data_IF_326937436237
#
_entry.id   IF_326937436237
#
_cell.length_a   1.000
_cell.length_b   1.000
_cell.length_c   1.000
_cell.angle_alpha   90.00
_cell.angle_beta   90.00
_cell.angle_gamma   90.00
#
_symmetry.space_group_name_H-M   'P 1'
#
loop_
_entity.id
_entity.type
_entity.pdbx_description
1 polymer ?
#
# COMPACT_ATOMS: atom_id res chain seq x y z
N UNK A 1 16.53 -10.00 -29.63
CA UNK A 1 15.89 -10.40 -29.37
C UNK A 1 14.38 -9.78 -29.59
N UNK A 2 13.45 -10.26 -30.19
CA UNK A 2 12.11 -9.69 -30.88
C UNK A 2 11.27 -9.18 -29.67
N UNK A 3 11.18 -7.91 -30.27
CA UNK A 3 9.95 -7.25 -29.20
C UNK A 3 8.57 -6.99 -30.11
N UNK A 4 7.79 -7.50 -29.22
CA UNK A 4 6.00 -7.88 -29.59
C UNK A 4 5.63 -6.73 -29.01
N UNK A 5 4.13 -6.15 -29.40
CA UNK A 5 3.79 -5.37 -29.31
C UNK A 5 2.04 -5.55 -29.77
N UNK A 6 1.18 -5.60 -28.49
CA UNK A 6 -0.27 -5.30 -29.41
C UNK A 6 -0.50 -4.11 -29.70
N UNK A 7 -1.32 -4.02 -30.71
CA UNK A 7 -2.49 -2.17 -31.63
C UNK A 7 -4.10 -2.85 -31.09
N UNK A 8 -4.38 -1.39 -30.71
CA UNK A 8 -5.82 -1.83 -30.47
C UNK A 8 -6.56 -1.16 -31.47
N UNK A 9 -7.71 -1.29 -32.30
CA UNK A 9 -8.42 -1.43 -33.60
C UNK A 9 -8.92 0.06 -33.27
N UNK A 10 -9.02 0.29 -32.14
CA UNK A 10 -9.85 1.72 -31.94
C UNK A 10 -9.17 2.99 -31.23
N UNK A 11 -7.80 2.37 -31.38
CA UNK A 11 -6.47 3.37 -30.93
C UNK A 11 -5.15 3.23 -32.07
N UNK A 12 -5.88 3.23 -33.18
CA UNK A 12 -4.52 3.31 -34.27
C UNK A 12 -3.03 4.24 -34.20
N UNK A 13 -2.20 2.93 -33.81
CA UNK A 13 -0.69 4.25 -33.43
C UNK A 13 -0.18 3.84 -31.71
N UNK A 14 -1.13 3.45 -31.37
CA UNK A 14 -0.81 3.27 -29.84
C UNK A 14 -0.51 1.84 -29.82
N UNK A 15 0.75 1.16 -29.51
CA UNK A 15 1.45 0.09 -29.03
C UNK A 15 1.75 -0.26 -27.51
N UNK A 16 1.58 -1.16 -27.43
CA UNK A 16 1.38 -2.19 -25.98
C UNK A 16 2.78 -3.52 -25.74
N UNK A 17 3.73 -2.69 -25.27
CA UNK A 17 4.67 -3.71 -25.16
C UNK A 17 4.19 -4.98 -24.75
N UNK A 18 4.47 -6.25 -25.44
CA UNK A 18 4.43 -7.60 -24.57
C UNK A 18 6.16 -8.20 -23.62
N UNK A 19 5.89 -8.10 -22.60
CA UNK A 19 7.25 -8.52 -21.82
C UNK A 19 6.92 -10.22 -21.59
N UNK A 20 7.88 -10.79 -21.76
CA UNK A 20 8.37 -12.05 -21.53
C UNK A 20 9.53 -12.47 -20.26
N UNK A 21 9.17 -13.43 -18.95
CA UNK A 21 10.64 -13.37 -18.66
C UNK A 21 10.43 -14.69 -18.14
N UNK A 22 11.27 -15.18 -17.33
CA UNK A 22 11.37 -16.63 -16.50
C UNK A 22 9.91 -17.04 -15.82
N UNK A 23 8.92 -15.70 -15.17
CA UNK A 23 7.60 -16.23 -14.46
C UNK A 23 6.69 -16.02 -15.60
N UNK A 24 7.13 -15.95 -17.09
CA UNK A 24 6.18 -15.45 -18.05
C UNK A 24 5.82 -14.92 -18.80
N UNK A 25 4.66 -14.56 -19.48
CA UNK A 25 4.59 -13.39 -20.20
C UNK A 25 3.70 -12.56 -19.48
N UNK A 26 3.84 -10.98 -20.01
CA UNK A 26 2.66 -10.34 -19.15
C UNK A 26 2.40 -8.85 -19.93
N UNK A 27 1.86 -8.22 -20.10
CA UNK A 27 0.86 -7.03 -20.80
C UNK A 27 0.18 -6.54 -19.95
N UNK A 28 0.25 -4.77 -19.71
CA UNK A 28 -0.66 -4.05 -19.37
C UNK A 28 -0.39 -4.47 -17.98
N UNK A 29 0.64 -4.85 -17.30
CA UNK A 29 0.68 -4.95 -16.10
C UNK A 29 1.02 -3.35 -15.29
N UNK A 30 0.37 -3.20 -15.03
CA UNK A 30 0.16 -2.09 -14.30
C UNK A 30 1.17 -2.06 -13.05
N UNK A 31 1.55 -0.77 -12.47
CA UNK A 31 1.59 -0.66 -10.65
C UNK A 31 0.74 -0.80 -10.02
N UNK A 32 0.61 -0.63 -9.09
CA UNK A 32 0.04 -0.07 -7.88
C UNK A 32 -0.72 1.18 -7.59
N UNK A 33 -1.60 1.50 -7.86
CA UNK A 33 -1.55 3.60 -7.66
C UNK A 33 -1.40 3.68 -5.88
N UNK A 34 -0.41 4.62 -5.98
CA UNK A 34 -0.65 5.40 -4.69
C UNK A 34 -0.31 6.90 -4.13
N UNK A 35 -1.46 7.04 -3.56
CA UNK A 35 -1.49 8.52 -4.50
C UNK A 35 -1.26 9.64 -2.88
N UNK A 36 -0.48 8.67 -1.37
CA UNK A 36 -0.66 9.22 -0.48
C UNK A 36 0.57 10.71 -0.69
N UNK A 37 1.83 10.51 -1.25
CA UNK A 37 2.78 11.68 -1.55
C UNK A 37 2.20 13.06 -2.07
N UNK A 38 0.95 12.96 -2.39
CA UNK A 38 0.37 13.90 -3.34
C UNK A 38 -1.01 14.09 -2.97
N UNK A 39 -1.35 13.64 -1.69
CA UNK A 39 -2.71 13.58 -1.00
C UNK A 39 -3.51 15.30 -1.31
N UNK A 40 -2.29 15.79 -0.60
CA UNK A 40 -3.07 17.50 -0.56
C UNK A 40 -3.63 18.20 -2.29
N UNK A 41 -2.70 17.87 -2.82
CA UNK A 41 -3.00 18.27 -4.55
C UNK A 41 -4.41 17.63 -4.87
N UNK A 42 -5.02 16.59 -4.61
CA UNK A 42 -6.03 15.69 -4.22
C UNK A 42 -7.15 16.37 -3.28
N UNK A 43 -7.14 17.23 -2.04
CA UNK A 43 -7.66 17.90 -1.44
C UNK A 43 -8.28 18.68 -1.78
N UNK A 44 -6.89 19.67 -2.34
CA UNK A 44 -7.07 20.98 -2.71
C UNK A 44 -7.68 20.74 -4.33
N UNK A 45 -7.90 19.92 -4.94
CA UNK A 45 -8.51 19.68 -6.39
C UNK A 45 -10.09 19.93 -6.35
N UNK A 46 -10.40 19.50 -4.65
CA UNK A 46 -12.01 19.66 -4.49
C UNK A 46 -12.84 18.53 -4.28
N UNK A 47 -11.90 17.15 -4.23
CA UNK A 47 -12.39 15.66 -4.07
C UNK A 47 -12.85 15.64 -2.75
N UNK A 48 -14.13 15.21 -2.71
CA UNK A 48 -14.59 14.63 -1.03
C UNK A 48 -14.65 13.96 -0.79
N UNK A 49 -14.06 12.52 -1.43
CA UNK A 49 -14.09 11.19 -1.03
C UNK A 49 -12.81 10.03 -1.95
N UNK A 50 -12.20 10.18 -0.65
CA UNK A 50 -11.02 8.54 -1.47
C UNK A 50 -11.61 7.68 -0.76
N UNK A 51 -11.41 6.48 -2.45
CA UNK A 51 -11.82 5.21 -2.29
C UNK A 51 -10.69 4.93 -1.99
N UNK A 52 -10.46 3.24 -1.45
CA UNK A 52 -9.03 2.73 -1.26
C UNK A 52 -9.92 1.31 -1.79
N UNK A 53 -9.04 0.77 -2.90
CA UNK A 53 -9.26 -0.75 -3.55
C UNK A 53 -8.97 -1.64 -2.54
N UNK A 54 -9.45 -2.46 -2.12
CA UNK A 54 -9.05 -3.64 -1.29
C UNK A 54 -9.84 -5.03 -1.33
N UNK A 55 -10.68 -5.22 -2.42
CA UNK A 55 -11.88 -6.22 -2.28
C UNK A 55 -11.07 -7.74 -2.78
N UNK A 56 -9.84 -7.38 -2.79
CA UNK A 56 -9.09 -8.76 -3.76
C UNK A 56 -7.68 -8.88 -2.16
N UNK A 57 -7.87 -7.78 -1.23
CA UNK A 57 -6.79 -7.67 -0.67
C UNK A 57 -7.11 -8.44 0.72
N UNK A 58 -6.57 -8.92 1.88
CA UNK A 58 -6.44 -9.27 2.99
C UNK A 58 -7.14 -7.94 3.98
N UNK A 59 -7.80 -8.09 4.80
CA UNK A 59 -8.07 -7.25 5.87
C UNK A 59 -7.43 -6.24 6.25
N UNK A 60 -5.92 -7.09 6.97
CA UNK A 60 -4.74 -6.48 6.92
C UNK A 60 -4.32 -5.28 6.18
N UNK A 61 -4.53 -5.34 4.91
CA UNK A 61 -3.89 -4.64 4.37
C UNK A 61 -4.97 -3.33 4.05
N UNK A 62 -6.60 -3.55 4.25
CA UNK A 62 -7.57 -2.30 3.94
C UNK A 62 -7.53 -2.25 5.36
N UNK A 63 -7.04 -2.51 6.69
CA UNK A 63 -6.95 -1.85 7.81
C UNK A 63 -5.54 -0.92 7.76
N UNK A 64 -4.42 -0.92 7.38
CA UNK A 64 -3.23 -0.63 7.09
C UNK A 64 -3.15 0.63 6.70
N UNK A 65 -3.72 0.39 5.07
CA UNK A 65 -3.81 1.35 4.45
C UNK A 65 -4.57 2.56 4.64
N UNK A 66 -6.14 2.06 5.08
CA UNK A 66 -7.18 3.11 5.76
C UNK A 66 -6.15 3.70 7.09
N UNK A 67 -5.67 2.73 7.85
CA UNK A 67 -5.00 4.00 9.14
C UNK A 67 -3.57 5.01 8.32
N UNK A 68 -3.24 4.56 7.26
CA UNK A 68 -2.04 5.10 6.91
C UNK A 68 -2.74 6.26 6.11
N UNK A 69 -3.69 6.39 5.03
CA UNK A 69 -4.37 6.79 4.90
C UNK A 69 -4.84 8.35 5.28
N UNK A 70 -5.47 7.81 6.54
CA UNK A 70 -6.51 8.29 7.38
C UNK A 70 -5.17 9.74 8.48
N UNK A 71 -4.01 9.36 8.55
CA UNK A 71 -3.17 9.87 9.00
C UNK A 71 -2.30 11.12 8.20
N UNK A 72 -2.38 10.40 7.16
CA UNK A 72 -1.85 11.71 6.08
C UNK A 72 -3.09 12.85 5.90
N UNK A 73 -4.21 12.59 5.76
CA UNK A 73 -5.53 13.21 5.71
C UNK A 73 -5.78 13.93 7.28
N UNK A 74 -5.21 13.43 8.40
CA UNK A 74 -5.32 14.24 9.34
C UNK A 74 -4.42 14.91 9.13
N UNK A 75 -3.18 15.18 8.89
CA UNK A 75 -1.91 16.44 8.91
C UNK A 75 -2.68 17.28 8.01
N UNK A 76 -2.66 16.90 6.82
CA UNK A 76 -3.40 17.79 5.86
C UNK A 76 -4.40 18.90 6.37
N UNK A 77 -5.89 18.15 7.01
CA UNK A 77 -6.98 18.97 7.75
C UNK A 77 -6.53 19.48 9.10
N UNK A 78 -5.18 19.38 9.20
CA UNK A 78 -4.85 20.02 10.29
C UNK A 78 -4.54 21.44 10.05
N UNK A 79 -3.61 21.87 8.65
CA UNK A 79 -3.38 22.81 8.06
C UNK A 79 -3.39 23.02 6.55
N UNK A 80 -4.75 22.75 6.01
CA UNK A 80 -4.89 22.89 4.62
C UNK A 80 -4.45 23.72 3.69
N UNK A 81 -3.91 25.31 4.18
CA UNK A 81 -3.20 26.02 3.78
C UNK A 81 -2.23 26.15 3.36
N UNK A 82 -1.44 24.97 4.47
CA UNK A 82 0.52 24.68 4.01
C UNK A 82 0.35 24.06 2.29
N UNK A 83 1.30 25.32 1.61
CA UNK A 83 1.71 25.04 0.61
C UNK A 83 2.98 24.05 0.77
N UNK A 84 3.31 23.85 1.80
CA UNK A 84 4.65 22.90 1.93
C UNK A 84 4.35 21.56 2.19
N UNK A 85 2.92 20.86 2.02
CA UNK A 85 2.51 19.29 2.88
C UNK A 85 4.16 18.08 2.64
N UNK A 86 3.99 17.95 3.73
CA UNK A 86 4.48 16.86 3.53
C UNK A 86 4.06 15.57 4.56
N UNK A 87 4.38 14.10 3.53
CA UNK A 87 3.73 13.04 4.32
C UNK A 87 4.24 13.07 5.97
N UNK A 88 3.19 12.79 6.70
CA UNK A 88 3.66 12.34 7.91
C UNK A 88 4.54 10.97 8.14
N UNK A 89 5.59 11.47 8.70
CA UNK A 89 6.71 10.38 8.92
C UNK A 89 6.25 8.68 9.39
N UNK A 90 6.67 7.93 8.33
CA UNK A 90 6.04 6.55 9.01
C UNK A 90 4.69 6.13 8.11
N UNK A 91 4.33 6.99 7.20
CA UNK A 91 3.06 6.75 6.42
C UNK A 91 3.31 5.72 5.26
N UNK A 92 4.40 6.58 4.76
CA UNK A 92 5.23 5.89 3.73
C UNK A 92 5.64 4.18 3.73
N UNK A 93 5.95 3.87 4.92
CA UNK A 93 6.96 2.78 4.99
C UNK A 93 5.52 1.76 5.86
N UNK A 94 4.60 2.29 6.11
CA UNK A 94 3.20 1.57 6.26
C UNK A 94 2.66 1.03 5.28
N UNK A 95 2.05 2.22 4.33
CA UNK A 95 2.14 1.48 3.11
C UNK A 95 2.63 0.58 1.97
N UNK A 96 4.19 0.16 2.72
CA UNK A 96 4.72 -0.44 1.82
C UNK A 96 4.95 -1.84 2.41
N UNK A 97 4.71 -1.60 4.24
CA UNK A 97 4.31 -3.20 4.52
C UNK A 97 3.17 -4.34 3.89
N UNK A 98 2.56 -3.51 3.69
CA UNK A 98 1.11 -4.31 2.73
C UNK A 98 1.58 -4.78 1.53
N UNK A 99 1.19 -5.99 0.96
CA UNK A 99 1.64 -6.39 -0.25
C UNK A 99 0.64 -5.74 -1.50
N UNK A 100 1.91 -5.00 -1.96
CA UNK A 100 1.67 -4.64 -3.20
C UNK A 100 2.95 -4.23 -4.45
N UNK A 101 2.66 -3.88 -5.55
CA UNK A 101 3.14 -3.87 -6.42
C UNK A 101 4.36 -2.46 -6.17
N UNK A 102 4.94 -1.93 -7.18
CA UNK A 102 5.94 -0.75 -7.04
C UNK A 102 4.57 0.06 -7.51
N UNK A 103 4.86 1.34 -6.29
CA UNK A 103 3.69 2.13 -6.36
C UNK A 103 4.02 2.99 -7.75
N UNK A 104 2.99 3.82 -8.07
CA UNK A 104 3.24 4.70 -8.84
C UNK A 104 1.89 6.14 -8.92
N UNK A 105 1.93 6.93 -9.17
CA UNK A 105 0.84 8.44 -8.95
C UNK A 105 -0.02 7.98 -10.08
N UNK A 106 -0.46 6.84 -10.73
CA UNK A 106 -1.41 6.12 -12.18
C UNK A 106 -0.90 7.70 -13.19
N UNK A 107 -2.01 8.07 -13.38
CA UNK A 107 -2.24 9.14 -14.45
C UNK A 107 -2.45 10.76 -13.98
N UNK A 108 -2.25 10.80 -12.84
CA UNK A 108 -2.71 12.05 -12.12
C UNK A 108 -1.51 13.04 -12.75
N UNK A 109 0.02 12.99 -13.58
CA UNK A 109 0.97 13.37 -13.56
C UNK A 109 1.36 13.11 -15.09
N UNK A 110 0.12 12.39 -15.90
CA UNK A 110 0.20 11.91 -17.24
C UNK A 110 0.60 10.95 -17.21
N UNK A 111 0.64 10.08 -18.46
CA UNK A 111 0.76 8.65 -18.93
C UNK A 111 2.11 7.74 -18.51
N UNK A 112 3.10 8.94 -18.55
CA UNK A 112 4.56 8.70 -18.33
C UNK A 112 5.10 8.38 -17.50
N UNK A 113 4.41 8.50 -16.27
CA UNK A 113 4.17 8.43 -15.08
C UNK A 113 3.40 7.27 -14.36
N UNK A 114 2.37 6.57 -15.35
CA UNK A 114 1.71 5.34 -15.01
C UNK A 114 2.30 4.29 -15.80
N UNK A 115 3.85 3.69 -15.56
CA UNK A 115 4.36 2.82 -16.18
C UNK A 115 3.80 1.16 -15.54
N UNK A 116 3.98 0.73 -16.58
CA UNK A 116 3.88 -0.79 -16.57
C UNK A 116 5.36 -1.48 -15.39
N UNK A 117 5.14 -2.43 -14.91
CA UNK A 117 6.01 -3.60 -14.27
C UNK A 117 6.62 -4.47 -15.01
N UNK A 118 7.72 -3.89 -15.41
CA UNK A 118 8.21 -4.67 -16.78
C UNK A 118 9.23 -5.99 -16.32
N UNK A 119 9.88 -5.69 -14.62
CA UNK A 119 10.62 -6.19 -14.33
C UNK A 119 10.07 -7.38 -13.45
N UNK A 120 8.91 -7.28 -12.67
CA UNK A 120 8.03 -8.35 -12.38
C UNK A 120 6.53 -8.35 -12.19
N UNK A 121 5.99 -9.62 -12.37
CA UNK A 121 4.72 -9.38 -11.96
C UNK A 121 4.21 -9.53 -10.34
N UNK A 122 5.45 -9.89 -9.93
CA UNK A 122 5.24 -10.19 -8.35
C UNK A 122 5.13 -9.20 -7.25
N UNK A 123 4.41 -9.13 -6.52
CA UNK A 123 3.74 -8.71 -5.18
C UNK A 123 5.41 -8.49 -4.30
N UNK A 124 5.83 -7.23 -4.06
CA UNK A 124 6.58 -7.03 -2.80
C UNK A 124 5.72 -7.42 -1.91
N UNK A 125 6.74 -8.35 -0.99
CA UNK A 125 5.77 -8.92 0.23
C UNK A 125 6.81 -9.13 1.43
N UNK A 126 7.35 -7.96 2.17
CA UNK A 126 8.34 -7.81 3.40
C UNK A 126 7.88 -8.37 4.65
N UNK A 127 6.10 -8.18 5.01
CA UNK A 127 5.98 -8.29 6.25
C UNK A 127 4.76 -9.51 5.87
N UNK A 128 4.48 -10.59 6.26
CA UNK A 128 3.29 -11.26 6.85
C UNK A 128 2.32 -11.29 7.87
N UNK A 129 0.75 -11.70 7.48
CA UNK A 129 0.30 -11.14 8.49
C UNK A 129 -0.41 -12.53 9.20
N UNK A 130 0.28 -11.98 10.73
CA UNK A 130 0.34 -13.67 11.02
C UNK A 130 -0.89 -14.31 12.45
N UNK A 131 -1.32 -12.75 12.85
CA UNK A 131 -2.45 -13.31 13.53
C UNK A 131 -3.33 -11.65 13.88
N UNK A 132 -4.41 -11.94 14.92
CA UNK A 132 -5.25 -11.61 15.36
C UNK A 132 -5.11 -11.21 16.97
N UNK A 133 -5.14 -9.91 17.64
CA UNK A 133 -5.05 -10.13 18.66
C UNK A 133 -6.14 -10.10 19.30
N UNK A 134 -6.89 -10.97 20.33
CA UNK A 134 -8.32 -10.70 20.62
C UNK A 134 -8.16 -10.55 22.08
N UNK A 135 -7.31 -10.24 22.59
CA UNK A 135 -7.26 -9.81 23.71
C UNK A 135 -6.08 -9.46 24.76
N UNK A 136 -6.15 -8.88 25.82
CA UNK A 136 -4.34 -8.46 26.83
C UNK A 136 -5.06 -8.19 27.99
N UNK A 137 -4.14 -9.31 28.54
CA UNK A 137 -4.32 -9.49 29.85
C UNK A 137 -2.82 -9.49 30.84
N UNK A 138 -2.64 -8.49 31.88
CA UNK A 138 -1.26 -9.05 32.79
C UNK A 138 0.09 -9.37 31.96
N UNK A 139 0.25 -8.43 30.45
CA UNK A 139 1.48 -8.25 30.26
C UNK A 139 0.74 -9.39 29.02
N UNK A 140 0.30 -10.26 28.90
CA UNK A 140 -0.07 -11.20 27.99
C UNK A 140 -1.23 -11.34 26.90
N UNK A 141 -0.50 -11.51 25.70
CA UNK A 141 -1.56 -11.11 24.29
C UNK A 141 -2.28 -12.35 24.20
N UNK A 142 -3.80 -12.77 23.80
CA UNK A 142 -4.05 -13.92 23.18
C UNK A 142 -4.82 -13.30 21.90
N UNK A 143 -3.42 -14.32 21.30
CA UNK A 143 -4.16 -13.90 19.62
C UNK A 143 -4.58 -15.42 18.94
N UNK A 144 -5.24 -15.33 17.66
CA UNK A 144 -5.75 -15.79 16.71
C UNK A 144 -4.70 -16.32 15.68
N UNK A 145 -4.05 -17.64 16.04
CA UNK A 145 -3.05 -17.71 14.78
C UNK A 145 -3.81 -17.65 13.63
N UNK A 146 -3.27 -16.90 12.42
CA UNK A 146 -4.06 -17.01 11.04
C UNK A 146 -2.69 -17.33 9.84
N UNK A 147 -1.20 -17.39 9.91
CA UNK A 147 -0.28 -17.47 9.74
C UNK A 147 0.59 -18.17 10.13
N UNK A 148 1.96 -18.59 9.76
CA UNK A 148 2.83 -19.31 10.51
C UNK A 148 3.81 -18.56 11.63
N UNK A 149 3.92 -18.66 12.49
CA UNK A 149 5.14 -18.62 13.54
C UNK A 149 5.72 -19.01 14.49
N UNK A 150 6.74 -18.73 15.08
CA UNK A 150 7.61 -20.10 15.87
C UNK A 150 7.94 -18.79 17.46
N UNK A 151 8.35 -19.66 18.37
CA UNK A 151 8.73 -19.02 19.35
C UNK A 151 10.28 -18.79 19.21
N UNK A 152 10.00 -17.18 19.78
CA UNK A 152 11.53 -16.37 18.91
C UNK A 152 11.39 -15.73 18.22
N UNK A 153 10.33 -15.44 17.28
CA UNK A 153 10.13 -14.61 16.20
C UNK A 153 9.54 -13.31 17.00
N UNK A 154 9.99 -11.96 16.33
CA UNK A 154 9.69 -10.81 16.47
C UNK A 154 8.24 -10.35 15.80
N UNK A 155 6.89 -9.95 16.69
CA UNK A 155 5.98 -9.55 15.70
C UNK A 155 5.60 -8.22 16.38
N UNK A 156 4.81 -7.70 15.42
CA UNK A 156 4.47 -6.48 15.16
C UNK A 156 3.19 -6.24 15.55
N UNK A 157 2.43 -5.50 16.26
CA UNK A 157 1.43 -5.26 16.67
C UNK A 157 0.64 -4.34 15.88
N UNK A 158 -0.37 -4.05 14.62
CA UNK A 158 -1.00 -3.25 14.23
C UNK A 158 -1.81 -2.40 15.14
N UNK A 159 -1.83 -1.32 15.55
CA UNK A 159 -2.72 -0.86 16.83
C UNK A 159 -3.91 0.64 16.36
N UNK A 160 -5.02 0.10 15.94
CA UNK A 160 -5.86 1.18 16.01
C UNK A 160 -5.92 2.48 16.02
N UNK A 161 -5.40 3.33 15.65
CA UNK A 161 -4.90 4.70 15.71
C UNK A 161 -6.45 5.37 16.68
N UNK A 162 -7.33 4.89 16.53
CA UNK A 162 -8.24 5.81 17.30
C UNK A 162 -7.97 5.28 19.23
N UNK A 163 -6.73 4.68 19.31
CA UNK A 163 -7.02 4.61 20.95
C UNK A 163 -5.59 4.70 21.30
N UNK A 164 -4.57 5.10 20.49
CA UNK A 164 -2.66 5.11 20.86
C UNK A 164 -2.49 6.53 21.24
N UNK A 165 -2.34 6.56 22.78
CA UNK A 165 -1.61 7.63 23.20
C UNK A 165 -0.18 7.21 23.55
N UNK A 166 0.19 6.05 22.87
CA UNK A 166 1.63 6.03 22.95
C UNK A 166 2.12 4.13 22.12
N UNK A 167 2.82 4.55 21.80
CA UNK A 167 3.27 2.96 21.04
C UNK A 167 3.69 2.12 21.58
N UNK A 168 3.08 1.29 21.82
CA UNK A 168 3.10 -0.38 22.75
C UNK A 168 4.48 -1.42 21.68
N UNK A 169 5.64 -0.95 22.28
CA UNK A 169 6.56 -2.47 21.66
C UNK A 169 6.33 -3.77 22.36
N UNK A 170 6.10 -4.45 22.05
CA UNK A 170 5.76 -6.00 22.68
C UNK A 170 7.12 -6.84 22.58
N UNK A 171 7.36 -6.55 23.64
CA UNK A 171 8.52 -7.16 24.40
C UNK A 171 8.62 -8.81 24.32
N UNK A 172 9.28 -9.26 23.43
CA UNK A 172 9.67 -10.78 23.34
C UNK A 172 8.55 -12.01 24.48
N UNK A 173 7.74 -12.61 23.48
CA UNK A 173 7.11 -13.61 24.05
C UNK A 173 7.87 -14.72 24.47
N UNK A 174 8.09 -15.13 25.25
CA UNK A 174 8.92 -15.74 26.02
C UNK A 174 7.83 -17.28 25.85
#
# INVERSE_FOLDING_TARGET
RWKYYLSEETRPGQLYEIGENENGSYILNANDMCTAPFLDLICNAGVDSLKIEGRAKTFYYVASVTAAYRRALDQYLADPMNENFELPEGVLAELTRTSHRHYSPGFYFGREQARQATDSATYIREWEFVGTVDGWENGVASCQQRGKWSLGDTLEVLLSLIHISEPTRLRRIS
#
